data_IF_130424121509
#
_entry.id   IF_130424121509
#
_cell.length_a   1.000
_cell.length_b   1.000
_cell.length_c   1.000
_cell.angle_alpha   90.00
_cell.angle_beta   90.00
_cell.angle_gamma   90.00
#
_symmetry.space_group_name_H-M   'P 1'
#
loop_
_entity.id
_entity.type
_entity.pdbx_description
1 polymer ?
#
# COMPACT_ATOMS: atom_id res chain seq x y z
N UNK A 1 -4.95 18.48 5.50
CA UNK A 1 -5.98 17.44 6.08
C UNK A 1 -5.13 16.15 6.14
N UNK A 2 -4.19 15.74 4.45
CA UNK A 2 -3.29 14.44 5.12
C UNK A 2 -1.70 14.65 4.09
N UNK A 3 -1.24 13.84 4.15
CA UNK A 3 0.14 13.40 3.29
C UNK A 3 -0.08 12.14 2.63
N UNK A 4 -0.34 11.32 2.10
CA UNK A 4 0.09 10.08 2.03
C UNK A 4 1.19 9.63 1.13
N UNK A 5 2.21 8.78 1.20
CA UNK A 5 2.91 7.80 -0.16
C UNK A 5 1.96 7.07 -0.34
N UNK A 6 2.99 6.45 -1.90
CA UNK A 6 2.08 5.50 -2.43
C UNK A 6 3.53 5.16 -3.30
N UNK A 7 3.61 4.02 -4.70
CA UNK A 7 4.37 3.16 -5.60
C UNK A 7 5.09 2.37 -4.74
N UNK A 8 5.42 1.85 -3.36
CA UNK A 8 6.74 0.96 -2.96
C UNK A 8 5.97 -0.36 -3.03
N UNK A 9 4.35 0.14 -2.97
CA UNK A 9 3.37 -1.69 -3.00
C UNK A 9 2.98 -1.75 -1.16
N UNK A 10 4.20 -1.58 -0.45
CA UNK A 10 4.30 -2.31 0.76
C UNK A 10 3.60 -0.90 1.69
N UNK A 11 2.49 -1.57 2.55
CA UNK A 11 1.99 -0.55 3.89
C UNK A 11 2.97 0.13 5.12
N UNK A 12 3.11 0.51 5.36
CA UNK A 12 4.30 1.22 6.04
C UNK A 12 3.46 1.98 7.73
N UNK A 13 3.76 1.29 8.76
CA UNK A 13 3.48 1.17 9.74
C UNK A 13 3.70 2.90 10.75
N UNK A 14 3.69 3.41 9.79
CA UNK A 14 4.18 4.97 10.36
C UNK A 14 3.27 6.09 10.08
N UNK A 15 1.60 5.39 10.55
CA UNK A 15 1.08 6.53 10.31
C UNK A 15 0.65 7.12 12.04
N UNK A 16 1.10 8.74 11.53
CA UNK A 16 0.91 9.46 12.41
C UNK A 16 0.16 10.84 12.08
N UNK A 17 -0.44 11.73 13.11
CA UNK A 17 -0.73 12.87 12.86
C UNK A 17 0.41 13.94 13.12
N UNK A 18 0.87 14.77 11.76
CA UNK A 18 1.83 15.74 12.09
C UNK A 18 1.75 17.49 12.69
N UNK A 19 2.55 17.94 13.36
CA UNK A 19 2.15 19.32 13.62
C UNK A 19 0.95 20.00 13.23
N UNK A 20 0.01 21.26 13.32
CA UNK A 20 -0.88 21.28 12.73
C UNK A 20 -2.31 20.77 12.19
N UNK A 21 -2.37 19.39 12.54
CA UNK A 21 -3.38 18.51 12.47
C UNK A 21 -3.73 17.72 10.87
N UNK A 22 -2.49 17.12 10.33
CA UNK A 22 -1.98 16.66 9.41
C UNK A 22 -2.15 15.07 9.55
N UNK A 23 -2.54 14.19 8.57
CA UNK A 23 -1.92 12.92 8.55
C UNK A 23 -1.39 12.49 7.81
N UNK A 24 -0.52 11.26 8.17
CA UNK A 24 0.95 11.32 7.50
C UNK A 24 0.77 9.67 7.29
N UNK A 25 1.64 9.09 6.23
CA UNK A 25 1.58 7.61 6.12
C UNK A 25 3.04 7.64 4.93
N UNK A 26 4.01 6.86 5.61
CA UNK A 26 4.80 7.07 4.40
C UNK A 26 4.56 5.75 2.71
N UNK A 27 3.70 5.06 2.75
CA UNK A 27 3.12 4.29 1.87
C UNK A 27 2.11 3.88 2.32
N UNK A 28 0.36 4.16 1.99
CA UNK A 28 -0.53 3.21 1.71
C UNK A 28 -0.90 1.53 1.63
N UNK A 29 0.58 1.29 0.64
CA UNK A 29 0.96 -0.24 0.04
C UNK A 29 -0.23 -0.31 -1.30
N UNK A 30 -0.71 -1.61 -1.38
CA UNK A 30 -1.06 -1.68 -2.84
C UNK A 30 -2.45 -2.51 -2.66
N UNK A 31 -3.41 -2.21 -3.84
CA UNK A 31 -4.72 -3.19 -4.08
C UNK A 31 -4.14 -4.24 -4.99
N UNK A 32 -4.07 -5.10 -4.76
CA UNK A 32 -4.12 -6.35 -5.88
C UNK A 32 -3.77 -7.46 -5.59
N UNK A 33 -3.05 -8.52 -6.13
CA UNK A 33 -2.41 -9.92 -5.98
C UNK A 33 -1.22 -9.82 -5.14
N UNK A 34 -1.87 -9.59 -3.52
CA UNK A 34 -0.53 -9.89 -2.79
C UNK A 34 0.50 -11.41 -2.69
N UNK A 35 0.03 -12.00 -3.11
CA UNK A 35 0.97 -12.78 -3.22
C UNK A 35 1.68 -12.86 -4.53
N UNK A 36 2.68 -11.92 -4.20
CA UNK A 36 3.60 -11.72 -5.88
C UNK A 36 4.74 -10.97 -5.75
N UNK A 37 5.48 -10.89 -5.74
CA UNK A 37 6.81 -9.36 -5.90
C UNK A 37 5.77 -7.94 -6.61
N UNK A 38 5.22 -7.28 -5.60
CA UNK A 38 5.35 -6.00 -6.21
C UNK A 38 3.74 -6.18 -6.90
N UNK A 39 2.50 -7.05 -6.63
CA UNK A 39 1.64 -6.88 -7.40
C UNK A 39 2.28 -8.00 -8.55
N UNK A 40 3.25 -8.47 -8.82
CA UNK A 40 3.55 -9.56 -10.01
C UNK A 40 4.30 -11.40 -9.48
N UNK A 41 3.84 -12.08 -10.94
CA UNK A 41 3.86 -13.14 -10.65
C UNK A 41 5.44 -12.84 -9.86
N UNK A 42 5.68 -14.38 -9.11
CA UNK A 42 6.93 -13.96 -7.96
C UNK A 42 7.69 -14.66 -9.07
N UNK A 43 7.92 -16.24 -10.21
CA UNK A 43 8.57 -16.67 -10.23
C UNK A 43 9.37 -16.03 -11.69
N UNK A 44 8.74 -15.15 -12.65
CA UNK A 44 9.57 -14.67 -13.69
C UNK A 44 9.84 -13.41 -13.29
N UNK A 45 10.14 -12.59 -12.03
CA UNK A 45 10.64 -11.51 -11.34
C UNK A 45 12.03 -12.21 -10.60
N UNK A 46 11.82 -13.09 -9.91
CA UNK A 46 12.68 -14.08 -9.41
C UNK A 46 13.85 -14.49 -10.40
N UNK A 47 13.18 -15.07 -11.89
CA UNK A 47 14.46 -15.61 -12.50
C UNK A 47 15.33 -13.60 -13.57
N UNK A 48 14.67 -12.96 -13.61
CA UNK A 48 15.16 -11.91 -13.96
C UNK A 48 15.96 -11.04 -12.86
N UNK A 49 16.22 -11.61 -11.75
CA UNK A 49 16.84 -10.80 -10.75
C UNK A 49 17.99 -11.82 -10.37
N UNK A 50 17.88 -13.25 -10.71
CA UNK A 50 18.74 -14.03 -10.93
C UNK A 50 19.83 -14.03 -12.26
N UNK A 51 19.29 -14.20 -12.90
CA UNK A 51 19.56 -14.55 -14.44
C UNK A 51 19.99 -13.24 -15.14
N UNK A 52 19.43 -12.12 -15.11
CA UNK A 52 19.70 -10.80 -15.88
C UNK A 52 19.00 -11.02 -16.95
N UNK A 53 18.37 -11.87 -17.45
CA UNK A 53 17.95 -12.62 -18.70
C UNK A 53 16.28 -11.93 -18.63
N UNK A 54 15.84 -11.07 -19.29
CA UNK A 54 14.32 -10.68 -19.80
C UNK A 54 13.22 -11.32 -19.41
N UNK A 55 12.01 -11.10 -18.95
CA UNK A 55 11.19 -12.21 -18.75
C UNK A 55 10.00 -11.15 -18.67
N UNK A 56 8.58 -11.47 -19.50
CA UNK A 56 7.66 -10.51 -18.67
C UNK A 56 7.58 -10.47 -17.36
N UNK A 57 6.81 -10.03 -16.97
CA UNK A 57 6.02 -9.61 -15.58
C UNK A 57 4.82 -10.20 -15.47
N UNK A 58 4.07 -11.18 -15.57
CA UNK A 58 2.77 -11.48 -15.39
C UNK A 58 2.20 -10.62 -14.37
N UNK A 59 0.73 -10.14 -13.88
CA UNK A 59 0.20 -9.77 -12.98
C UNK A 59 -0.07 -10.64 -11.84
N UNK A 60 0.12 -10.71 -10.75
CA UNK A 60 -0.36 -11.61 -9.76
C UNK A 60 -1.74 -11.99 -9.44
N UNK A 61 -2.47 -13.06 -9.73
CA UNK A 61 -3.79 -13.23 -9.71
C UNK A 61 -4.14 -14.04 -8.27
N UNK A 62 -3.20 -14.63 -7.62
CA UNK A 62 -3.31 -15.06 -6.31
C UNK A 62 -4.35 -14.12 -5.26
N UNK A 63 -4.24 -14.66 -4.03
CA UNK A 63 -4.33 -13.81 -2.75
C UNK A 63 -4.87 -12.56 -2.61
N UNK A 64 -5.91 -11.44 -3.01
CA UNK A 64 -6.35 -10.26 -3.18
C UNK A 64 -6.18 -9.50 -1.89
N UNK A 65 -5.47 -8.45 -1.84
CA UNK A 65 -5.34 -7.86 -0.35
C UNK A 65 -5.69 -6.53 -1.23
N UNK A 66 -6.58 -5.29 -0.74
CA UNK A 66 -6.42 -4.09 -0.72
C UNK A 66 -5.88 -3.81 0.61
N UNK A 67 -4.88 -2.76 0.21
CA UNK A 67 -4.53 -1.60 1.46
C UNK A 67 -4.54 -0.28 1.58
N UNK A 68 -4.68 1.08 2.94
CA UNK A 68 -5.11 1.57 2.46
C UNK A 68 -4.75 2.27 4.16
N UNK A 69 -5.83 3.48 4.38
CA UNK A 69 -6.44 3.62 5.65
C UNK A 69 -7.57 4.35 5.79
N UNK A 70 -8.35 4.49 7.42
CA UNK A 70 -9.60 5.33 7.55
C UNK A 70 -8.98 6.65 7.58
N UNK A 71 -9.41 7.43 7.31
CA UNK A 71 -8.98 9.06 7.98
C UNK A 71 -10.09 9.55 8.20
N UNK A 72 -10.14 9.65 9.71
CA UNK A 72 -11.29 11.00 10.25
C UNK A 72 -10.80 12.60 10.09
N UNK A 73 -11.81 13.22 9.55
CA UNK A 73 -11.33 15.19 9.58
C UNK A 73 -12.75 15.31 10.08
N UNK A 74 -12.16 16.17 11.03
CA UNK A 74 -13.17 17.43 11.58
C UNK A 74 -13.14 18.89 10.62
N UNK A 75 -14.04 19.02 10.13
CA UNK A 75 -14.22 20.03 8.97
C UNK A 75 -14.28 21.51 9.83
N UNK A 76 -14.85 21.51 10.88
CA UNK A 76 -14.94 22.84 11.32
C UNK A 76 -13.77 22.96 11.86
N UNK A 77 -12.59 22.12 12.60
CA UNK A 77 -11.57 22.52 12.92
C UNK A 77 -10.29 22.39 12.17
N UNK A 78 -11.12 21.78 11.12
CA UNK A 78 -10.00 22.05 9.41
C UNK A 78 -8.60 21.03 9.53
N UNK A 79 -8.75 19.67 10.37
CA UNK A 79 -7.68 18.79 10.49
C UNK A 79 -7.90 17.36 10.75
N UNK A 80 -7.09 16.35 10.77
CA UNK A 80 -7.25 15.54 11.03
C UNK A 80 -7.15 14.92 12.50
N UNK A 81 -8.00 13.87 12.90
CA UNK A 81 -8.35 13.50 14.22
C UNK A 81 -8.31 12.41 14.55
N UNK A 82 -8.33 11.33 13.17
CA UNK A 82 -7.62 10.03 13.34
C UNK A 82 -7.43 9.77 12.02
N UNK A 83 -6.14 8.98 11.97
CA UNK A 83 -5.65 7.71 10.92
C UNK A 83 -5.51 6.56 11.38
N UNK A 84 -5.90 5.51 10.36
CA UNK A 84 -6.43 3.74 11.02
C UNK A 84 -5.48 3.27 9.92
N UNK A 85 -4.59 2.53 10.05
CA UNK A 85 -4.28 1.70 8.86
C UNK A 85 -5.08 0.61 8.67
N UNK A 86 -5.08 0.33 7.46
CA UNK A 86 -6.20 -0.94 6.59
C UNK A 86 -5.36 -1.84 5.74
N UNK A 87 -5.78 -3.13 6.04
CA UNK A 87 -5.14 -4.20 4.97
C UNK A 87 -6.25 -5.44 5.20
N UNK A 88 -7.33 -5.46 4.16
CA UNK A 88 -8.12 -6.15 4.25
C UNK A 88 -8.13 -7.36 3.06
N UNK A 89 -8.32 -8.49 3.15
CA UNK A 89 -8.01 -9.72 2.50
C UNK A 89 -9.77 -9.63 1.32
N UNK A 90 -9.32 -9.79 0.30
CA UNK A 90 -10.69 -9.97 -0.60
C UNK A 90 -11.13 -11.47 -0.29
N UNK A 91 -12.13 -12.01 -0.21
CA UNK A 91 -12.80 -13.35 -0.52
C UNK A 91 -12.32 -14.00 -1.55
N UNK A 92 -11.67 -15.13 -1.68
CA UNK A 92 -11.69 -16.13 -2.97
C UNK A 92 -12.65 -16.26 -3.88
#
# INVERSE_FOLDING_TARGET
>A
SAVFGTHTHVPTADDQSLGGGTAYMTDLGMCGGHRGVIGRESAPVLKVMRTQEPAPFEVATGERRACGCLLTIDFAARRAVAIEPLAIDAPG
#
